data_IF_955600175269
#
_entry.id   IF_955600175269
#
_cell.length_a   1.000
_cell.length_b   1.000
_cell.length_c   1.000
_cell.angle_alpha   90.00
_cell.angle_beta   90.00
_cell.angle_gamma   90.00
#
_symmetry.space_group_name_H-M   'P 1'
#
loop_
_entity.id
_entity.type
_entity.pdbx_description
1 polymer ?
#
# COMPACT_ATOMS: atom_id res chain seq x y z
N UNK A 1 -49.81 4.86 -6.36
CA UNK A 1 -48.62 3.98 -5.47
C UNK A 1 -47.22 3.96 -6.48
N UNK A 2 -47.12 4.43 -7.51
CA UNK A 2 -45.72 5.28 -8.14
C UNK A 2 -45.38 5.87 -7.53
N UNK A 3 -46.19 6.98 -6.73
CA UNK A 3 -44.98 8.03 -6.00
C UNK A 3 -44.93 7.56 -4.56
N UNK A 4 -45.55 6.25 -4.20
CA UNK A 4 -45.54 5.68 -2.91
C UNK A 4 -43.81 4.56 -3.29
N UNK A 5 -43.97 4.03 -4.12
CA UNK A 5 -43.10 3.14 -4.49
C UNK A 5 -41.45 3.89 -4.68
N UNK A 6 -41.54 5.34 -5.59
CA UNK A 6 -40.86 6.53 -5.85
C UNK A 6 -39.77 7.11 -4.48
N UNK A 7 -41.06 7.29 -3.36
CA UNK A 7 -40.65 7.82 -2.30
C UNK A 7 -39.99 6.83 -1.58
N UNK A 8 -40.12 5.45 -1.62
CA UNK A 8 -39.50 4.77 -1.03
C UNK A 8 -37.88 4.14 -1.36
N UNK A 9 -37.94 3.95 -2.29
CA UNK A 9 -36.53 4.23 -3.37
C UNK A 9 -35.56 5.30 -3.24
N UNK A 10 -36.17 6.71 -3.45
CA UNK A 10 -35.35 7.52 -3.25
C UNK A 10 -35.07 7.87 -1.69
N UNK A 11 -35.57 7.25 -0.76
CA UNK A 11 -35.60 6.93 0.90
C UNK A 11 -34.10 6.18 0.70
N UNK A 12 -34.19 4.99 0.08
CA UNK A 12 -33.22 3.64 0.34
C UNK A 12 -31.56 4.28 -0.42
N UNK A 13 -32.03 4.89 -1.76
CA UNK A 13 -31.25 5.70 -2.42
C UNK A 13 -30.17 6.51 -1.34
N UNK A 14 -30.99 7.75 -0.60
CA UNK A 14 -30.27 8.17 -0.03
C UNK A 14 -29.60 7.65 1.34
N UNK A 15 -29.77 6.59 1.69
CA UNK A 15 -29.32 5.54 2.95
C UNK A 15 -28.44 5.44 2.76
N UNK A 16 -27.89 4.63 1.23
CA UNK A 16 -27.01 4.36 0.64
C UNK A 16 -25.48 5.33 0.57
N UNK A 17 -26.00 6.67 0.48
CA UNK A 17 -25.01 7.94 0.59
C UNK A 17 -23.54 7.30 1.26
N UNK A 18 -22.10 7.64 1.30
CA UNK A 18 -21.41 7.11 1.66
C UNK A 18 -20.77 8.69 2.68
N UNK A 19 -21.40 9.27 2.25
CA UNK A 19 -21.05 11.26 2.76
C UNK A 19 -22.72 11.65 2.85
N UNK A 20 -23.14 12.33 3.91
CA UNK A 20 -24.35 12.83 4.42
C UNK A 20 -23.74 14.27 4.58
N UNK A 21 -24.60 15.62 3.67
CA UNK A 21 -25.05 16.70 3.85
C UNK A 21 -26.26 17.09 4.33
N UNK A 22 -26.83 18.24 5.17
CA UNK A 22 -27.96 18.30 5.66
C UNK A 22 -29.20 18.58 4.81
N UNK A 23 -28.65 18.80 3.55
CA UNK A 23 -29.10 18.92 2.33
C UNK A 23 -29.96 17.29 2.07
N UNK A 24 -28.75 16.73 1.91
CA UNK A 24 -29.06 14.79 1.43
C UNK A 24 -29.71 14.36 3.08
N UNK A 25 -29.57 14.72 3.89
CA UNK A 25 -30.92 14.13 4.97
C UNK A 25 -31.86 14.97 5.03
N UNK A 26 -32.50 15.95 5.17
CA UNK A 26 -33.49 16.78 4.67
C UNK A 26 -34.27 16.37 3.59
N UNK A 27 -33.41 15.58 1.99
CA UNK A 27 -34.38 15.14 1.60
C UNK A 27 -34.48 13.27 1.49
N UNK A 28 -33.72 12.76 2.30
CA UNK A 28 -34.31 11.15 3.31
C UNK A 28 -35.20 11.79 3.50
N UNK A 29 -35.66 12.79 5.02
CA UNK A 29 -36.54 12.78 5.63
C UNK A 29 -37.56 13.07 4.49
N UNK A 30 -38.01 14.10 3.97
CA UNK A 30 -38.77 14.87 3.60
C UNK A 30 -39.46 13.33 1.89
N UNK A 31 -38.67 12.33 1.85
CA UNK A 31 -38.50 11.04 0.83
C UNK A 31 -39.68 10.12 1.92
N UNK A 32 -39.31 10.11 2.93
CA UNK A 32 -39.79 9.31 3.88
C UNK A 32 -41.08 9.66 4.83
N UNK A 33 -41.05 11.52 5.05
CA UNK A 33 -42.59 11.78 4.66
C UNK A 33 -43.39 11.80 3.68
N UNK A 34 -43.19 11.79 2.91
CA UNK A 34 -44.11 11.84 1.66
C UNK A 34 -44.33 10.19 1.15
N UNK A 35 -43.53 9.18 1.66
CA UNK A 35 -43.76 7.83 1.81
C UNK A 35 -45.21 7.48 2.83
N UNK A 36 -44.94 8.22 4.09
CA UNK A 36 -46.04 8.06 4.76
C UNK A 36 -47.44 8.80 4.32
N UNK A 37 -47.08 9.87 4.02
CA UNK A 37 -48.18 10.58 3.60
C UNK A 37 -49.79 9.98 2.34
N UNK A 38 -48.52 8.86 1.79
CA UNK A 38 -49.35 8.40 0.50
C UNK A 38 -49.21 6.57 0.61
N UNK A 39 -48.80 6.18 1.55
CA UNK A 39 -49.01 4.62 2.17
C UNK A 39 -50.11 4.13 2.01
N UNK A 40 -51.02 4.98 2.35
CA UNK A 40 -52.60 4.80 2.87
C UNK A 40 -53.26 3.97 1.34
N UNK A 41 -52.75 4.44 0.71
CA UNK A 41 -53.51 4.02 -1.02
C UNK A 41 -53.27 2.04 -1.17
N UNK A 42 -52.27 2.06 -0.91
CA UNK A 42 -52.12 0.56 -0.58
C UNK A 42 -52.52 -0.28 0.05
N UNK A 43 -53.37 0.25 1.51
CA UNK A 43 -54.90 -0.26 2.37
C UNK A 43 -55.91 0.36 1.16
N UNK A 44 -55.98 0.68 0.79
CA UNK A 44 -57.25 1.27 0.16
C UNK A 44 -57.38 -0.01 -1.32
N UNK A 45 -56.44 -0.43 -1.75
CA UNK A 45 -56.16 -1.21 -2.70
C UNK A 45 -56.58 -2.44 -2.33
N UNK A 46 -56.33 -2.57 -1.29
CA UNK A 46 -56.26 -4.14 -0.77
C UNK A 46 -54.96 -4.91 -0.44
N UNK A 47 -53.75 -4.03 -0.99
CA UNK A 47 -52.81 -4.89 -1.41
C UNK A 47 -52.22 -5.06 0.20
N UNK A 48 -52.69 -4.32 1.28
CA UNK A 48 -52.21 -5.50 2.66
C UNK A 48 -52.75 -4.41 3.83
N UNK A 49 -53.11 -5.15 4.72
CA UNK A 49 -54.13 -4.31 6.21
C UNK A 49 -53.11 -3.31 6.56
N UNK A 50 -52.35 -3.26 6.94
CA UNK A 50 -51.77 -2.19 7.79
C UNK A 50 -50.00 -2.04 7.23
N UNK A 51 -49.37 -1.03 7.72
CA UNK A 51 -48.00 -0.99 8.03
C UNK A 51 -47.05 -1.03 9.12
N UNK A 52 -47.32 -1.58 10.76
CA UNK A 52 -46.86 -1.82 11.13
C UNK A 52 -45.95 -2.91 11.21
N UNK A 53 -44.66 -2.39 10.64
CA UNK A 53 -44.16 -3.71 10.09
C UNK A 53 -42.48 -2.78 10.77
N UNK A 54 -42.43 -4.06 12.06
CA UNK A 54 -40.51 -3.30 12.40
C UNK A 54 -39.55 -3.04 11.37
N UNK A 55 -39.72 -3.32 10.38
CA UNK A 55 -38.80 -2.36 8.93
C UNK A 55 -38.83 -1.43 8.38
N UNK A 56 -40.01 -1.34 8.39
CA UNK A 56 -40.93 0.39 8.24
C UNK A 56 -40.83 0.95 9.32
N UNK A 57 -41.16 1.00 10.65
CA UNK A 57 -40.56 1.79 11.73
C UNK A 57 -39.18 2.09 11.74
N UNK A 58 -37.79 0.96 11.91
CA UNK A 58 -37.17 1.47 12.12
C UNK A 58 -36.58 2.66 10.82
N UNK A 59 -37.15 3.09 9.70
CA UNK A 59 -36.58 3.93 9.05
C UNK A 59 -37.11 5.31 9.37
N UNK A 60 -37.73 5.32 10.61
CA UNK A 60 -37.99 6.78 11.18
C UNK A 60 -36.94 6.98 11.82
N UNK A 61 -35.88 6.11 12.75
CA UNK A 61 -34.77 6.04 13.30
C UNK A 61 -32.93 6.85 12.19
N UNK A 62 -33.31 6.20 11.05
CA UNK A 62 -32.18 6.00 10.33
C UNK A 62 -31.44 7.91 10.42
N UNK A 63 -32.37 9.03 10.02
CA UNK A 63 -31.92 10.62 10.42
C UNK A 63 -31.13 10.35 11.25
N UNK A 64 -31.79 10.31 12.91
CA UNK A 64 -31.10 10.50 13.48
C UNK A 64 -29.76 9.38 14.18
N UNK A 65 -29.79 7.78 13.39
CA UNK A 65 -28.63 7.47 14.10
C UNK A 65 -27.58 7.55 12.71
N UNK A 66 -27.69 8.56 11.49
CA UNK A 66 -26.90 8.81 10.90
C UNK A 66 -26.50 9.90 11.42
N UNK A 67 -26.90 10.80 11.76
CA UNK A 67 -26.13 11.87 12.66
C UNK A 67 -25.25 12.19 13.64
N UNK A 68 -25.58 10.94 14.50
CA UNK A 68 -25.16 10.49 15.78
C UNK A 68 -23.82 8.99 15.77
N UNK A 69 -23.95 8.60 14.52
CA UNK A 69 -22.98 7.45 14.20
C UNK A 69 -22.32 7.61 12.77
N UNK A 70 -22.50 8.69 11.88
CA UNK A 70 -22.10 8.70 10.45
C UNK A 70 -23.17 7.90 9.65
N UNK A 71 -22.62 7.68 8.20
CA UNK A 71 -23.29 7.25 7.41
C UNK A 71 -23.31 5.92 7.53
N UNK A 72 -24.46 5.07 6.80
CA UNK A 72 -25.13 3.72 7.03
C UNK A 72 -23.22 2.56 6.30
N UNK A 73 -22.66 3.14 5.54
CA UNK A 73 -21.49 2.38 5.39
C UNK A 73 -20.84 1.84 6.36
N UNK A 74 -20.51 0.17 6.19
CA UNK A 74 -19.80 -0.35 7.39
C UNK A 74 -20.52 -0.83 7.88
N UNK A 75 -22.28 -0.55 8.36
CA UNK A 75 -23.29 -1.21 9.43
C UNK A 75 -23.94 -2.15 8.74
N UNK A 76 -23.68 -3.00 7.35
CA UNK A 76 -24.19 -3.99 7.12
C UNK A 76 -23.50 -5.17 7.84
N UNK A 77 -24.62 -6.30 7.52
CA UNK A 77 -23.95 -7.87 7.79
C UNK A 77 -23.34 -9.02 7.04
N UNK A 78 -23.73 -8.20 5.34
CA UNK A 78 -22.98 -8.98 4.77
C UNK A 78 -22.14 -9.09 4.49
N UNK A 79 -20.95 -8.27 5.37
CA UNK A 79 -19.65 -9.09 5.09
C UNK A 79 -19.31 -9.71 6.25
N UNK A 80 -19.44 -9.96 7.46
CA UNK A 80 -19.57 -11.20 8.52
C UNK A 80 -20.23 -12.23 8.16
N UNK A 81 -21.82 -12.09 7.64
CA UNK A 81 -22.42 -13.29 7.16
C UNK A 81 -21.89 -14.42 5.37
N UNK A 82 -21.19 -13.36 4.73
CA UNK A 82 -20.14 -13.89 4.41
C UNK A 82 -18.95 -15.08 4.62
N UNK A 83 -18.63 -14.09 5.35
CA UNK A 83 -17.10 -14.47 6.57
C UNK A 83 -17.85 -15.93 7.00
N UNK A 84 -18.80 -16.31 7.91
CA UNK A 84 -19.82 -17.00 8.84
C UNK A 84 -19.56 -18.00 7.44
N UNK A 85 -19.63 -18.33 6.09
CA UNK A 85 -19.18 -19.55 5.59
C UNK A 85 -18.06 -19.96 6.04
N UNK A 86 -16.70 -19.43 5.27
CA UNK A 86 -15.73 -20.30 5.28
C UNK A 86 -14.93 -20.28 7.33
N UNK A 87 -15.43 -19.14 8.06
CA UNK A 87 -14.59 -19.33 9.11
C UNK A 87 -15.77 -20.21 10.45
N UNK A 88 -17.22 -20.13 10.24
CA UNK A 88 -18.01 -20.64 11.00
C UNK A 88 -18.26 -21.95 9.93
N UNK A 89 -19.29 -21.96 8.93
CA UNK A 89 -19.83 -23.18 8.48
C UNK A 89 -18.91 -24.40 7.88
N UNK A 90 -17.65 -23.98 7.11
CA UNK A 90 -16.79 -25.02 7.03
C UNK A 90 -15.50 -25.27 7.87
N UNK A 91 -15.18 -24.92 9.08
CA UNK A 91 -14.86 -25.13 10.31
C UNK A 91 -15.82 -26.02 11.25
N UNK A 92 -16.82 -25.99 11.40
CA UNK A 92 -17.95 -26.53 12.28
C UNK A 92 -17.74 -28.05 11.56
N UNK A 93 -17.94 -27.88 9.83
CA UNK A 93 -18.30 -29.00 9.08
C UNK A 93 -16.83 -29.88 9.40
N UNK A 94 -15.84 -29.26 9.26
CA UNK A 94 -14.70 -30.09 9.57
C UNK A 94 -14.46 -30.81 11.13
N UNK A 95 -15.47 -30.37 12.20
CA UNK A 95 -15.02 -30.69 13.02
C UNK A 95 -15.56 -31.59 13.29
N UNK A 96 -15.66 -32.73 14.44
CA UNK A 96 -16.57 -33.83 15.34
C UNK A 96 -17.54 -33.28 15.44
N UNK A 97 -17.99 -32.13 15.90
CA UNK A 97 -19.32 -31.54 16.29
C UNK A 97 -19.18 -31.32 17.88
N UNK A 98 -18.17 -32.31 18.63
CA UNK A 98 -18.35 -32.04 20.24
C UNK A 98 -17.39 -31.45 20.89
N UNK A 99 -17.63 -30.13 21.77
CA UNK A 99 -16.44 -29.42 22.22
C UNK A 99 -15.82 -28.74 21.19
N UNK A 100 -16.59 -28.05 20.00
CA UNK A 100 -16.41 -27.72 18.72
C UNK A 100 -15.83 -26.69 18.67
N UNK A 101 -15.71 -25.89 20.02
CA UNK A 101 -14.95 -24.25 19.69
C UNK A 101 -13.63 -24.38 19.36
N UNK A 102 -12.92 -25.18 20.02
CA UNK A 102 -11.88 -25.26 20.23
C UNK A 102 -10.85 -25.92 18.58
N UNK A 103 -11.55 -26.97 18.33
CA UNK A 103 -11.81 -27.57 17.02
C UNK A 103 -11.71 -26.73 15.81
N UNK A 104 -12.75 -25.57 15.87
CA UNK A 104 -12.45 -24.52 14.91
C UNK A 104 -11.61 -23.78 14.90
N UNK A 105 -11.37 -23.16 15.99
CA UNK A 105 -10.16 -21.79 16.25
C UNK A 105 -8.86 -22.92 15.81
N UNK A 106 -8.81 -24.13 15.80
CA UNK A 106 -7.66 -25.13 15.40
C UNK A 106 -7.64 -25.47 14.15
N UNK A 107 -8.60 -25.54 13.71
CA UNK A 107 -8.66 -26.13 11.64
C UNK A 107 -8.50 -24.40 11.17
N UNK A 108 -8.93 -23.29 11.66
CA UNK A 108 -8.80 -22.39 11.25
C UNK A 108 -7.04 -21.76 11.18
N UNK A 109 -6.55 -21.65 12.13
CA UNK A 109 -5.37 -21.88 13.05
C UNK A 109 -4.45 -22.45 11.41
N UNK A 110 -4.76 -23.97 11.37
CA UNK A 110 -4.35 -24.32 10.26
C UNK A 110 -4.18 -24.44 8.98
N UNK A 111 -5.42 -23.75 8.37
CA UNK A 111 -5.38 -22.98 7.26
C UNK A 111 -4.59 -21.80 6.62
N UNK A 112 -4.93 -21.39 7.70
CA UNK A 112 -3.70 -20.07 8.52
C UNK A 112 -2.03 -20.32 7.84
N UNK A 113 -2.17 -21.36 8.68
CA UNK A 113 -0.26 -21.93 8.44
C UNK A 113 -0.56 -22.31 7.08
N UNK A 114 -1.30 -23.04 6.37
CA UNK A 114 -1.32 -23.50 5.24
C UNK A 114 -1.11 -22.78 3.89
N UNK A 115 -1.71 -21.19 4.12
CA UNK A 115 -2.27 -20.25 3.15
C UNK A 115 -0.49 -19.94 3.34
N UNK A 116 -0.38 -19.42 4.66
CA UNK A 116 1.09 -18.77 4.37
C UNK A 116 2.00 -19.83 3.89
N UNK A 117 2.43 -21.29 4.34
CA UNK A 117 3.52 -21.73 3.14
C UNK A 117 3.16 -21.97 1.91
N UNK A 118 1.86 -21.99 1.57
CA UNK A 118 1.67 -21.92 -0.17
C UNK A 118 2.60 -20.78 -0.48
N UNK A 119 1.91 -19.61 -0.22
CA UNK A 119 1.86 -18.64 -0.33
C UNK A 119 3.66 -18.25 -0.46
N UNK A 120 4.71 -18.01 0.45
CA UNK A 120 6.08 -18.37 0.67
C UNK A 120 6.86 -19.35 -0.31
N UNK A 121 6.10 -20.64 -0.83
CA UNK A 121 6.42 -21.90 -1.67
C UNK A 121 6.42 -21.01 -3.07
N UNK A 122 5.44 -20.38 -3.06
CA UNK A 122 5.19 -19.81 -4.53
C UNK A 122 6.26 -18.80 -4.75
N UNK A 123 6.93 -17.40 -3.85
CA UNK A 123 7.56 -16.57 -3.78
C UNK A 123 8.65 -17.24 -3.91
N UNK A 124 9.03 -18.22 -3.40
CA UNK A 124 10.40 -18.67 -3.83
C UNK A 124 10.82 -19.25 -4.63
N UNK A 125 9.51 -19.96 -5.53
CA UNK A 125 9.45 -20.71 -7.06
C UNK A 125 9.72 -19.32 -8.23
N UNK A 126 9.35 -18.46 -7.50
CA UNK A 126 9.30 -17.42 -8.39
C UNK A 126 10.65 -16.24 -8.17
N UNK A 127 11.17 -16.67 -7.43
CA UNK A 127 12.99 -16.40 -7.21
C UNK A 127 13.73 -17.83 -7.48
N UNK A 128 13.57 -18.54 -7.92
CA UNK A 128 14.11 -19.78 -8.44
C UNK A 128 14.32 -19.66 -9.72
N UNK A 129 12.93 -19.12 -10.59
CA UNK A 129 12.84 -19.73 -12.14
C UNK A 129 13.97 -18.75 -13.04
N UNK A 130 15.00 -19.02 -12.97
CA UNK A 130 16.09 -18.57 -14.28
C UNK A 130 15.42 -18.15 -15.37
N UNK A 131 15.60 -16.79 -15.67
CA UNK A 131 14.88 -16.41 -17.13
C UNK A 131 15.98 -17.62 -18.20
N UNK A 132 15.34 -18.75 -18.65
CA UNK A 132 15.29 -19.47 -19.39
C UNK A 132 14.04 -19.90 -20.30
N UNK A 133 13.63 -18.79 -21.41
CA UNK A 133 13.56 -19.29 -21.99
C UNK A 133 13.46 -18.02 -23.46
N UNK A 134 13.97 -17.68 -24.17
CA UNK A 134 14.54 -16.71 -25.04
C UNK A 134 13.45 -16.71 -26.29
N UNK A 135 12.93 -15.66 -26.63
CA UNK A 135 13.90 -14.70 -27.58
C UNK A 135 12.50 -13.69 -27.49
N UNK A 136 13.38 -11.98 -28.41
CA UNK A 136 13.29 -10.83 -28.53
C UNK A 136 12.01 -9.95 -28.03
N UNK A 137 12.50 -9.29 -26.90
CA UNK A 137 12.70 -7.88 -26.81
C UNK A 137 13.34 -7.87 -25.49
N UNK A 138 14.06 -6.17 -25.72
CA UNK A 138 14.59 -5.67 -24.83
C UNK A 138 14.26 -5.40 -23.14
N UNK A 139 13.97 -5.79 -22.17
CA UNK A 139 13.75 -5.66 -20.81
C UNK A 139 13.27 -6.18 -19.92
N UNK A 140 14.16 -7.66 -19.52
CA UNK A 140 13.57 -8.17 -18.36
C UNK A 140 14.00 -8.01 -17.03
N UNK A 141 14.46 -6.51 -17.14
CA UNK A 141 14.59 -5.70 -15.56
C UNK A 141 13.33 -5.63 -14.87
N UNK A 142 13.80 -6.19 -13.37
CA UNK A 142 13.39 -6.31 -11.94
C UNK A 142 13.11 -4.37 -11.28
N UNK A 143 13.06 -3.77 -12.49
CA UNK A 143 12.56 -2.62 -12.21
C UNK A 143 12.41 -1.90 -13.50
N UNK A 144 12.02 -0.60 -13.04
CA UNK A 144 11.77 0.51 -14.39
C UNK A 144 11.86 1.95 -14.02
N UNK A 145 12.45 2.21 -14.75
CA UNK A 145 12.65 3.98 -14.79
C UNK A 145 11.79 4.91 -15.43
N UNK A 146 11.71 5.87 -15.69
CA UNK A 146 10.96 6.76 -16.76
C UNK A 146 12.04 7.17 -17.83
N UNK A 147 11.67 6.94 -18.79
CA UNK A 147 12.24 7.03 -20.03
C UNK A 147 13.37 8.41 -19.82
N UNK A 148 12.48 9.60 -19.63
CA UNK A 148 13.36 10.45 -19.41
C UNK A 148 13.92 11.27 -17.97
N UNK A 149 14.75 11.19 -17.54
CA UNK A 149 14.97 12.10 -16.42
C UNK A 149 14.00 13.19 -15.95
N UNK A 150 13.51 12.78 -14.66
CA UNK A 150 12.52 14.11 -14.13
C UNK A 150 13.50 15.26 -14.00
N UNK A 151 15.27 15.32 -13.48
CA UNK A 151 15.61 16.32 -13.69
C UNK A 151 17.16 16.35 -14.31
N UNK A 152 17.12 16.58 -15.60
CA UNK A 152 18.48 16.93 -16.27
C UNK A 152 19.90 17.17 -15.83
N UNK A 153 20.98 17.11 -16.17
CA UNK A 153 22.37 18.14 -16.09
C UNK A 153 22.38 18.74 -14.24
N UNK A 154 21.79 17.98 -13.26
CA UNK A 154 21.94 18.73 -12.14
C UNK A 154 23.64 18.64 -11.60
N UNK A 155 24.30 19.91 -11.00
CA UNK A 155 25.19 19.87 -10.13
C UNK A 155 25.23 19.27 -8.83
N UNK A 156 26.10 18.84 -8.30
CA UNK A 156 26.51 18.17 -7.21
C UNK A 156 25.79 19.12 -5.64
N UNK A 157 26.07 20.43 -6.00
CA UNK A 157 25.32 21.29 -4.42
C UNK A 157 23.77 21.71 -4.76
N UNK A 158 23.43 20.85 -5.82
CA UNK A 158 21.75 21.28 -5.60
C UNK A 158 21.50 19.77 -5.63
N UNK A 159 21.93 18.45 -6.01
CA UNK A 159 21.43 17.73 -5.13
C UNK A 159 22.09 17.70 -3.38
N UNK A 160 23.06 17.68 -2.81
CA UNK A 160 23.24 18.01 -1.65
C UNK A 160 22.05 18.88 -1.01
N UNK A 161 21.82 20.34 -1.74
CA UNK A 161 21.28 21.15 -0.96
C UNK A 161 19.46 21.09 -1.28
N UNK A 162 18.97 20.18 -2.35
CA UNK A 162 17.58 19.72 -2.63
C UNK A 162 17.05 18.86 -2.09
N UNK A 163 18.14 17.27 -2.85
CA UNK A 163 17.81 16.03 -2.02
C UNK A 163 18.00 15.59 -0.46
N UNK A 164 18.82 16.86 -0.11
CA UNK A 164 19.45 16.34 1.44
C UNK A 164 20.19 15.63 1.45
N UNK A 165 21.25 15.35 0.48
CA UNK A 165 22.34 14.64 -0.04
C UNK A 165 23.40 15.16 0.30
N UNK A 166 23.77 15.64 1.97
CA UNK A 166 24.97 15.67 2.18
C UNK A 166 26.46 15.07 1.80
N UNK A 167 26.34 13.48 2.25
CA UNK A 167 27.16 12.87 1.69
C UNK A 167 27.26 12.51 0.47
N UNK A 168 26.74 12.63 -0.60
CA UNK A 168 26.74 12.06 -1.77
C UNK A 168 28.41 11.75 -2.39
N UNK A 169 28.54 13.18 -2.19
CA UNK A 169 30.13 13.40 -2.99
C UNK A 169 31.00 12.36 -2.59
N UNK A 170 31.59 12.25 -0.92
CA UNK A 170 32.22 11.35 -0.26
C UNK A 170 31.81 9.93 -0.83
N UNK A 171 30.39 9.79 -0.38
CA UNK A 171 29.73 8.17 -1.15
C UNK A 171 30.36 8.04 -2.35
N UNK A 172 29.38 8.65 -3.74
CA UNK A 172 30.15 8.07 -5.10
C UNK A 172 31.78 8.13 -5.15
N UNK A 173 32.60 8.76 -4.39
CA UNK A 173 33.94 8.91 -4.92
C UNK A 173 34.16 7.20 -4.05
N UNK A 174 34.05 6.92 -3.25
CA UNK A 174 34.16 6.04 -2.15
C UNK A 174 34.07 5.01 -3.01
N UNK A 175 32.43 4.46 -3.40
CA UNK A 175 31.73 3.46 -4.49
C UNK A 175 32.67 3.55 -5.58
N UNK A 176 33.02 4.79 -6.44
CA UNK A 176 33.90 4.50 -7.34
C UNK A 176 35.44 4.07 -7.67
N UNK A 177 35.91 4.38 -6.42
CA UNK A 177 36.89 3.79 -5.88
C UNK A 177 37.25 2.17 -5.70
N UNK A 178 35.90 1.87 -4.99
CA UNK A 178 35.82 0.37 -4.64
C UNK A 178 35.17 -0.49 -5.88
N UNK A 179 34.03 0.20 -6.91
CA UNK A 179 33.69 -0.81 -8.22
C UNK A 179 34.87 -0.74 -9.17
N UNK A 180 35.73 -0.05 -9.84
CA UNK A 180 36.83 0.35 -10.51
C UNK A 180 37.83 -0.80 -10.33
N UNK A 181 37.83 -1.28 -9.46
CA UNK A 181 39.28 -2.38 -9.01
C UNK A 181 40.48 -2.04 -9.55
N UNK A 182 40.67 -0.54 -9.62
CA UNK A 182 41.84 0.51 -10.35
C UNK A 182 41.88 1.51 -8.94
N UNK A 183 42.78 1.68 -8.28
CA UNK A 183 43.36 2.94 -7.24
C UNK A 183 43.38 3.87 -7.99
N UNK A 184 42.77 4.46 -8.85
CA UNK A 184 42.57 5.67 -9.11
C UNK A 184 41.09 6.37 -8.71
N UNK A 185 41.88 7.24 -7.87
CA UNK A 185 41.00 8.38 -7.40
C UNK A 185 40.11 8.86 -8.49
N UNK A 186 38.83 8.62 -8.05
CA UNK A 186 38.11 9.69 -8.88
C UNK A 186 37.29 10.93 -8.45
N UNK A 187 37.59 11.92 -8.45
CA UNK A 187 37.39 13.00 -8.04
C UNK A 187 36.26 13.63 -8.80
N UNK A 188 35.36 14.21 -8.02
CA UNK A 188 34.25 14.92 -8.75
C UNK A 188 34.63 15.96 -9.00
N UNK A 189 34.21 16.49 -9.83
CA UNK A 189 34.54 17.98 -10.46
C UNK A 189 33.25 18.85 -10.36
N UNK A 190 33.13 20.03 -9.80
CA UNK A 190 31.92 21.11 -9.95
C UNK A 190 31.53 20.83 -11.25
N UNK A 191 31.93 20.03 -12.45
CA UNK A 191 31.45 20.71 -13.88
C UNK A 191 30.93 19.43 -14.02
N UNK A 192 31.21 18.21 -13.09
CA UNK A 192 29.93 16.92 -13.05
C UNK A 192 28.21 17.10 -13.17
N UNK A 193 27.75 16.59 -14.41
CA UNK A 193 26.26 16.58 -14.19
C UNK A 193 25.61 15.52 -13.80
N UNK A 194 24.46 14.90 -13.63
CA UNK A 194 23.80 13.69 -13.51
C UNK A 194 22.51 14.16 -13.70
N UNK A 195 21.87 13.31 -14.31
CA UNK A 195 20.87 12.88 -14.61
C UNK A 195 19.78 12.05 -13.55
N UNK A 196 18.60 12.93 -13.09
CA UNK A 196 17.87 12.18 -12.01
C UNK A 196 16.33 11.88 -12.29
N UNK A 197 15.90 11.17 -11.60
CA UNK A 197 14.66 10.85 -11.65
C UNK A 197 14.00 10.36 -10.14
N UNK A 198 12.38 11.21 -10.24
CA UNK A 198 12.09 10.94 -9.23
C UNK A 198 11.50 10.17 -8.72
N UNK A 199 10.95 8.88 -9.42
CA UNK A 199 10.02 7.78 -9.51
C UNK A 199 11.07 6.28 -10.34
N UNK A 200 11.31 5.78 -9.19
CA UNK A 200 11.52 4.14 -9.48
C UNK A 200 10.64 2.87 -9.04
N UNK A 201 10.31 2.26 -10.29
CA UNK A 201 9.29 1.03 -10.14
C UNK A 201 10.16 -0.06 -9.86
N UNK A 202 9.98 -1.20 -8.98
CA UNK A 202 10.54 -2.59 -8.69
C UNK A 202 9.39 -3.41 -8.47
N UNK A 203 9.67 -4.19 -9.39
CA UNK A 203 8.60 -5.28 -9.59
C UNK A 203 9.23 -6.30 -7.61
N UNK A 204 8.02 -6.10 -7.27
CA UNK A 204 7.68 -7.04 -5.95
C UNK A 204 6.99 -8.44 -6.69
N UNK A 205 7.34 -9.71 -5.94
CA UNK A 205 6.57 -10.88 -5.90
C UNK A 205 5.35 -10.76 -5.17
N UNK A 206 4.33 -12.00 -5.24
CA UNK A 206 3.23 -12.18 -4.27
C UNK A 206 3.52 -11.94 -2.74
N UNK A 207 2.44 -11.14 -2.37
CA UNK A 207 2.64 -10.86 -1.37
C UNK A 207 1.74 -11.31 -0.26
N UNK A 208 2.32 -11.74 0.21
CA UNK A 208 1.46 -12.64 1.58
C UNK A 208 0.33 -12.89 2.76
N UNK A 209 1.44 -11.03 2.96
CA UNK A 209 0.76 -10.18 3.98
C UNK A 209 -1.29 -9.54 3.41
N UNK A 210 -0.55 -9.29 2.06
CA UNK A 210 -1.64 -8.13 1.24
C UNK A 210 -2.36 -9.16 0.82
N UNK A 211 -2.27 -10.44 0.19
CA UNK A 211 -2.92 -10.86 -0.63
C UNK A 211 -3.05 -10.52 -2.14
N UNK A 212 -1.58 -9.50 -2.63
CA UNK A 212 -1.25 -9.05 -3.66
C UNK A 212 -0.55 -10.09 -4.84
N UNK A 213 -0.99 -10.11 -6.10
CA UNK A 213 -0.51 -10.45 -7.02
C UNK A 213 1.10 -10.22 -7.74
N UNK A 214 1.65 -10.40 -8.04
CA UNK A 214 2.95 -9.99 -8.98
C UNK A 214 2.64 -7.88 -9.07
N UNK A 215 3.56 -7.36 -8.66
CA UNK A 215 2.76 -5.72 -8.59
C UNK A 215 3.92 -4.86 -8.68
N UNK A 216 3.91 -3.97 -9.08
CA UNK A 216 5.24 -2.85 -9.42
C UNK A 216 5.50 -1.89 -8.18
N UNK A 217 5.66 -1.93 -7.35
CA UNK A 217 5.79 -1.04 -5.61
C UNK A 217 7.27 0.54 -6.82
N UNK A 218 6.19 1.39 -6.50
CA UNK A 218 6.91 2.61 -6.97
C UNK A 218 7.74 3.35 -5.47
N UNK A 219 8.88 3.46 -5.77
CA UNK A 219 9.69 4.25 -4.95
C UNK A 219 9.79 5.85 -5.29
N UNK A 220 9.73 6.74 -4.96
CA UNK A 220 9.68 8.34 -4.77
C UNK A 220 10.53 9.09 -4.38
N UNK A 221 11.44 9.36 -5.09
CA UNK A 221 12.53 10.67 -4.36
C UNK A 221 12.67 11.70 -4.84
N UNK A 222 11.78 12.70 -4.08
CA UNK A 222 11.09 14.13 -4.50
C UNK A 222 12.02 15.14 -3.56
N UNK A 223 12.41 16.27 -4.48
CA UNK A 223 12.50 17.35 -3.33
C UNK A 223 11.40 18.09 -3.75
N UNK A 224 10.91 18.80 -2.58
CA UNK A 224 10.15 20.03 -2.41
C UNK A 224 10.17 20.57 -4.05
N UNK A 225 9.14 20.81 -4.81
CA UNK A 225 9.69 21.82 -6.09
C UNK A 225 7.89 22.85 -5.38
N UNK A 226 8.34 23.91 -5.83
CA UNK A 226 7.96 25.34 -5.45
C UNK A 226 6.51 25.05 -6.78
N UNK A 227 4.98 25.11 -6.67
CA UNK A 227 4.27 25.61 -7.87
C UNK A 227 4.65 26.92 -8.75
N UNK A 228 4.57 26.33 -10.21
CA UNK A 228 4.31 27.34 -10.88
C UNK A 228 3.34 27.60 -11.65
N UNK A 229 2.38 28.77 -11.88
CA UNK A 229 1.44 28.75 -12.37
C UNK A 229 0.25 28.13 -11.55
N UNK A 230 -0.71 27.79 -11.99
CA UNK A 230 -1.55 26.72 -11.90
C UNK A 230 -1.26 25.43 -11.22
N UNK A 231 -0.42 24.72 -11.12
CA UNK A 231 0.32 23.83 -10.37
C UNK A 231 0.48 24.49 -8.64
N UNK A 232 -0.32 23.49 -7.63
CA UNK A 232 0.20 23.39 -6.33
C UNK A 232 1.31 23.19 -6.27
N UNK A 233 1.86 23.66 -5.14
CA UNK A 233 3.17 23.11 -3.92
C UNK A 233 3.59 21.75 -3.98
N UNK A 234 4.30 21.15 -4.28
CA UNK A 234 4.70 19.54 -3.97
C UNK A 234 5.63 19.28 -2.87
N UNK A 235 5.45 19.22 -1.95
CA UNK A 235 6.13 18.43 -0.51
C UNK A 235 7.34 17.86 -0.62
N UNK A 236 8.80 17.68 -0.40
CA UNK A 236 9.25 16.58 -0.55
C UNK A 236 8.97 15.32 -0.32
N UNK A 237 9.29 14.08 -0.90
CA UNK A 237 9.04 13.04 -0.35
C UNK A 237 10.30 11.97 -0.64
N UNK A 238 10.72 11.47 -0.09
CA UNK A 238 11.57 10.50 0.11
C UNK A 238 11.03 8.82 0.76
N UNK A 239 10.90 8.45 -0.44
CA UNK A 239 10.12 6.62 0.52
C UNK A 239 11.19 6.16 1.42
N UNK A 240 10.95 4.80 1.91
CA UNK A 240 11.64 4.16 2.60
C UNK A 240 12.04 2.84 2.44
N UNK A 241 12.71 1.83 1.76
CA UNK A 241 13.00 0.41 1.35
C UNK A 241 13.61 -0.07 2.48
N UNK A 242 13.12 -1.33 2.22
CA UNK A 242 13.97 -2.68 2.63
C UNK A 242 15.00 -2.86 1.55
N UNK A 243 16.04 -3.61 2.47
CA UNK A 243 17.36 -3.33 1.72
C UNK A 243 18.14 -4.63 1.74
N UNK A 244 17.62 -6.03 1.61
CA UNK A 244 18.58 -7.17 1.60
C UNK A 244 20.16 -7.31 1.43
N UNK A 245 21.33 -7.23 2.60
CA UNK A 245 22.54 -7.31 2.42
C UNK A 245 23.18 -8.46 1.79
N UNK A 246 23.76 -8.50 0.84
CA UNK A 246 24.55 -9.65 0.29
C UNK A 246 25.50 -10.17 1.19
N UNK A 247 25.48 -11.07 1.10
CA UNK A 247 26.58 -12.09 2.11
C UNK A 247 25.17 -12.92 3.22
N UNK A 248 24.43 -13.26 3.58
CA UNK A 248 23.41 -13.69 4.46
C UNK A 248 22.58 -14.28 3.39
N UNK A 249 22.96 -15.49 2.92
CA UNK A 249 22.03 -16.58 2.46
C UNK A 249 20.76 -17.03 3.47
N UNK A 250 19.94 -16.41 3.20
CA UNK A 250 18.33 -16.84 4.53
C UNK A 250 18.85 -18.60 4.73
N UNK A 251 18.87 -19.17 5.48
CA UNK A 251 18.53 -20.60 5.87
C UNK A 251 16.92 -20.08 6.38
N UNK A 252 16.30 -21.67 6.20
CA UNK A 252 14.23 -20.89 5.90
C UNK A 252 13.63 -20.87 7.35
N UNK A 253 14.37 -20.32 8.49
CA UNK A 253 13.75 -20.42 10.06
C UNK A 253 14.53 -19.07 10.36
N UNK A 254 14.69 -18.23 10.26
CA UNK A 254 15.20 -16.62 10.63
C UNK A 254 14.66 -15.49 10.19
N UNK A 255 14.07 -15.45 11.80
CA UNK A 255 13.47 -13.90 12.13
C UNK A 255 14.31 -12.80 11.00
N UNK A 256 13.66 -11.97 10.82
CA UNK A 256 14.10 -10.09 10.49
C UNK A 256 14.92 -10.18 10.65
N UNK A 257 15.33 -9.99 12.10
CA UNK A 257 16.85 -9.60 12.81
C UNK A 257 18.40 -10.35 12.14
N UNK A 258 17.95 -11.64 12.03
CA UNK A 258 18.99 -12.43 10.95
C UNK A 258 18.70 -12.86 9.63
N UNK A 259 18.12 -11.93 8.54
CA UNK A 259 17.89 -11.51 7.56
C UNK A 259 18.81 -10.43 6.51
N UNK A 260 19.99 -10.30 7.40
CA UNK A 260 20.13 -8.98 6.80
C UNK A 260 19.29 -8.18 5.86
N UNK A 261 18.22 -7.51 6.70
CA UNK A 261 17.70 -6.68 5.83
C UNK A 261 17.75 -5.56 6.84
N UNK A 262 17.93 -4.27 6.33
CA UNK A 262 17.88 -2.79 6.71
C UNK A 262 17.49 -2.22 5.93
N UNK A 263 16.90 -1.06 6.82
CA UNK A 263 15.64 0.17 6.49
C UNK A 263 16.88 1.28 5.28
N UNK A 264 16.49 1.53 4.44
CA UNK A 264 16.92 2.57 3.55
C UNK A 264 16.42 3.63 3.37
N UNK A 265 16.41 4.82 3.42
CA UNK A 265 16.16 5.82 2.70
C UNK A 265 16.34 6.63 1.49
N UNK A 266 15.07 6.59 0.14
CA UNK A 266 15.89 6.55 -1.05
C UNK A 266 15.67 7.98 -0.90
N UNK A 267 17.56 8.88 -1.68
CA UNK A 267 17.63 9.56 -1.49
C UNK A 267 17.60 10.60 -2.87
N UNK A 268 18.32 10.11 -4.00
CA UNK A 268 18.51 10.30 -5.29
C UNK A 268 18.66 9.19 -5.44
N UNK A 269 17.95 9.12 -7.29
CA UNK A 269 18.05 8.44 -8.17
C UNK A 269 18.17 8.54 -8.97
N UNK A 270 19.98 8.26 -10.08
CA UNK A 270 20.30 8.97 -10.92
C UNK A 270 21.23 7.69 -11.87
N UNK A 271 20.90 8.27 -13.17
CA UNK A 271 22.16 8.20 -13.98
C UNK A 271 23.71 8.75 -14.06
N UNK A 272 24.31 7.62 -14.20
CA UNK A 272 26.20 8.18 -14.28
C UNK A 272 26.54 8.01 -15.54
N UNK A 273 27.18 10.02 -14.83
CA UNK A 273 27.70 9.80 -16.56
C UNK A 273 28.99 9.01 -17.11
N UNK A 274 28.68 9.14 -19.42
CA UNK A 274 29.04 8.33 -19.61
C UNK A 274 30.85 8.12 -19.44
N UNK A 275 31.22 9.21 -18.82
CA UNK A 275 32.69 9.18 -18.69
C UNK A 275 33.39 8.88 -17.59
N UNK A 276 32.08 8.21 -16.63
CA UNK A 276 32.71 7.42 -15.42
C UNK A 276 32.64 6.32 -15.89
N UNK A 277 31.96 5.62 -16.69
CA UNK A 277 32.00 3.92 -17.33
C UNK A 277 30.67 4.01 -17.83
N UNK A 278 30.40 2.90 -18.29
CA UNK A 278 29.61 2.34 -18.99
C UNK A 278 28.54 1.83 -18.06
N UNK A 279 27.49 2.23 -17.34
CA UNK A 279 26.90 1.52 -15.97
C UNK A 279 25.08 1.45 -16.91
N UNK A 280 24.62 0.06 -17.29
CA UNK A 280 23.50 0.04 -17.94
C UNK A 280 22.12 0.21 -17.11
N UNK A 281 22.55 0.21 -15.53
CA UNK A 281 21.37 0.70 -14.14
C UNK A 281 21.86 1.60 -13.55
N UNK A 282 20.05 2.39 -13.97
CA UNK A 282 20.36 3.77 -12.95
C UNK A 282 20.80 3.49 -10.92
N UNK A 283 21.76 4.27 -10.45
CA UNK A 283 22.01 3.91 -9.01
C UNK A 283 21.16 4.73 -8.17
N UNK A 284 21.13 4.64 -7.01
CA UNK A 284 20.91 4.96 -6.21
C UNK A 284 21.39 5.06 -4.54
N UNK A 285 21.62 7.01 -4.60
CA UNK A 285 21.89 7.53 -3.07
C UNK A 285 20.97 6.73 -2.22
N UNK A 286 21.55 6.60 -1.35
CA UNK A 286 20.64 6.15 -0.14
C UNK A 286 21.06 6.35 1.54
N UNK A 287 20.09 6.40 2.68
CA UNK A 287 20.58 6.72 3.55
C UNK A 287 20.08 6.16 4.54
N UNK A 288 21.05 5.06 5.30
CA UNK A 288 20.91 3.82 5.75
C UNK A 288 20.26 3.92 7.41
N UNK A 289 19.22 3.30 7.85
CA UNK A 289 18.84 3.56 9.31
C UNK A 289 20.07 2.58 9.99
N UNK A 290 19.18 2.60 11.48
CA UNK A 290 20.06 1.69 12.12
C UNK A 290 19.64 0.11 12.00
N UNK A 291 19.79 -0.86 12.25
CA UNK A 291 19.84 -2.25 12.27
C UNK A 291 18.23 -2.18 13.18
N UNK A 292 17.45 -3.57 13.09
CA UNK A 292 16.65 -3.92 13.42
C UNK A 292 16.79 -4.46 14.76
N UNK A 293 17.34 -4.26 15.89
CA UNK A 293 17.27 -4.49 16.96
C UNK A 293 16.60 -3.89 18.10
N UNK A 294 15.74 -3.03 18.24
CA UNK A 294 15.34 -2.57 19.00
C UNK A 294 13.87 -2.36 18.96
N UNK A 295 13.08 -2.59 20.42
CA UNK A 295 11.42 -2.70 20.08
C UNK A 295 10.94 -1.49 20.88
N UNK A 296 10.08 -0.67 20.30
CA UNK A 296 9.12 -0.34 21.23
C UNK A 296 8.45 -1.04 22.67
N UNK A 297 8.63 -1.00 23.60
CA UNK A 297 8.08 -1.86 24.51
C UNK A 297 6.89 -1.49 24.36
N UNK A 298 6.00 -0.67 24.17
CA UNK A 298 4.21 0.16 24.01
C UNK A 298 3.55 -0.55 22.62
N UNK A 299 4.38 -0.14 21.45
CA UNK A 299 3.92 -0.80 20.21
C UNK A 299 4.27 -2.19 19.60
N UNK A 300 5.56 -2.52 20.18
CA UNK A 300 6.22 -3.84 19.62
C UNK A 300 7.07 -3.57 18.35
N UNK A 301 6.82 -2.53 18.19
CA UNK A 301 7.37 -2.02 16.22
C UNK A 301 9.14 -1.97 16.37
N UNK A 302 9.66 -1.71 15.44
CA UNK A 302 11.32 -1.93 15.57
C UNK A 302 11.13 -0.30 15.91
N UNK A 303 12.19 0.12 16.97
CA UNK A 303 12.51 1.84 16.47
C UNK A 303 13.58 1.37 16.19
N UNK A 304 14.30 2.63 14.62
CA UNK A 304 15.09 2.71 13.80
C UNK A 304 15.48 4.01 13.71
N UNK A 305 16.50 4.95 14.10
CA UNK A 305 17.22 6.09 13.63
C UNK A 305 17.82 6.10 12.46
N UNK A 306 18.36 7.30 11.77
CA UNK A 306 19.64 7.28 11.13
C UNK A 306 20.84 6.90 11.38
N UNK A 307 21.76 6.07 10.52
CA UNK A 307 22.75 5.52 10.84
C UNK A 307 23.86 6.45 10.89
N UNK A 308 24.65 6.53 11.69
CA UNK A 308 25.88 7.55 11.74
C UNK A 308 26.89 6.78 10.94
N UNK A 309 26.78 5.49 11.19
CA UNK A 309 27.66 4.32 10.47
C UNK A 309 27.24 4.39 8.67
N UNK A 310 27.18 4.66 7.81
CA UNK A 310 27.09 4.79 6.92
C UNK A 310 28.12 4.27 6.19
N UNK A 311 27.82 2.57 6.08
CA UNK A 311 29.00 1.68 6.08
C UNK A 311 30.18 2.31 5.06
N UNK A 312 31.16 2.53 5.69
CA UNK A 312 32.71 2.88 5.17
C UNK A 312 33.22 1.30 5.14
#
# INVERSE_FOLDING_TARGET
>A
VLAVARSLLDFFYYAQLQQHTEKTLKAMQDSLDSFHDHKHVLVELEVREDFNIPKIHSLLHYVSSIRALGSTDGYNTEYPERLHIDYAKDAYRASNKRDYVEQMALWLQRQEAIHYKSTYLAWRQFRKSPSADSLEDGSNTCYRVTKFPSRSRLSIDHIQAEYKAAEFTPTLEQWLSSYSGQHRAVQLTESDRFDIYHNLYIKTGPSVITGHQESMQKIRAMPKVIGRGRKPDCSARFDTAFVLEEGLHPSADEVLETLGVRVAQVRVIFKLPDYFGNYPHPLVYVEWFTALHRHDPASGLYIVTHSTRHHR
#
